data_IF_325612335401
#
_entry.id   IF_325612335401
#
_cell.length_a   1.000
_cell.length_b   1.000
_cell.length_c   1.000
_cell.angle_alpha   90.00
_cell.angle_beta   90.00
_cell.angle_gamma   90.00
#
_symmetry.space_group_name_H-M   'P 1'
#
loop_
_entity.id
_entity.type
_entity.pdbx_description
1 polymer ?
#
# COMPACT_ATOMS: atom_id res chain seq x y z
N UNK A 1 -3.46 -38.44 -11.52
CA UNK A 1 -2.60 -37.49 -11.69
C UNK A 1 -3.44 -36.15 -11.39
N UNK A 2 -2.98 -35.15 -10.45
CA UNK A 2 -4.17 -33.93 -10.46
C UNK A 2 -3.59 -32.80 -11.21
N UNK A 3 -4.26 -32.17 -11.98
CA UNK A 3 -3.52 -30.49 -12.86
C UNK A 3 -3.92 -29.22 -11.50
N UNK A 4 -2.46 -29.78 -11.51
CA UNK A 4 -1.80 -28.56 -10.82
C UNK A 4 -2.16 -27.20 -11.34
N UNK A 5 -3.97 -26.40 -11.32
CA UNK A 5 -3.87 -25.48 -11.84
C UNK A 5 -2.74 -24.07 -11.37
N UNK A 6 -1.93 -23.94 -11.89
CA UNK A 6 -0.89 -22.36 -11.39
C UNK A 6 -1.22 -21.43 -11.92
N UNK A 7 -1.86 -20.95 -10.24
CA UNK A 7 -2.17 -19.17 -10.65
C UNK A 7 -0.95 -18.28 -10.24
N UNK A 8 -0.97 -17.97 -11.86
CA UNK A 8 0.15 -16.75 -11.89
C UNK A 8 -0.42 -15.91 -10.65
N UNK A 9 0.51 -15.85 -9.49
CA UNK A 9 0.37 -14.55 -8.60
C UNK A 9 0.93 -13.64 -8.66
N UNK A 10 0.64 -12.68 -9.29
CA UNK A 10 1.58 -11.17 -9.36
C UNK A 10 1.12 -9.67 -8.57
N UNK A 11 0.63 -10.32 -7.58
CA UNK A 11 -0.61 -9.57 -6.64
C UNK A 11 0.09 -7.71 -5.91
N UNK A 12 1.26 -8.32 -5.74
CA UNK A 12 1.64 -7.44 -4.42
C UNK A 12 3.01 -6.70 -4.45
N UNK A 13 3.57 -6.33 -5.65
CA UNK A 13 4.56 -5.84 -6.10
C UNK A 13 4.27 -4.08 -5.68
N UNK A 14 2.56 -4.02 -6.46
CA UNK A 14 2.93 -2.30 -6.99
C UNK A 14 2.24 -1.53 -5.67
N UNK A 15 1.63 -2.62 -4.54
CA UNK A 15 0.95 -1.84 -3.09
C UNK A 15 2.11 -2.19 -2.59
N UNK A 16 3.53 -2.15 -2.55
CA UNK A 16 4.44 -2.37 -1.65
C UNK A 16 5.41 -1.00 -1.56
N UNK A 17 5.74 -0.93 -2.75
CA UNK A 17 6.55 0.72 -3.37
C UNK A 17 6.25 1.82 -2.57
N UNK A 18 5.42 2.30 -1.92
CA UNK A 18 4.69 3.13 -1.12
C UNK A 18 3.98 3.21 0.10
N UNK A 19 4.43 1.73 0.51
CA UNK A 19 4.02 1.07 1.94
C UNK A 19 4.69 1.29 3.49
N UNK A 20 5.84 2.38 3.08
CA UNK A 20 6.71 2.10 4.07
C UNK A 20 7.38 3.48 4.52
N UNK A 21 7.57 3.98 5.80
CA UNK A 21 8.20 4.80 6.26
C UNK A 21 8.97 5.16 7.77
N UNK A 22 9.55 5.18 8.09
CA UNK A 22 10.35 5.72 9.15
C UNK A 22 11.30 6.79 9.50
N UNK A 23 11.04 8.21 10.60
CA UNK A 23 11.91 8.87 11.06
C UNK A 23 11.60 9.49 12.13
N UNK A 24 12.42 9.40 13.15
CA UNK A 24 13.07 10.72 14.03
C UNK A 24 13.75 11.67 13.51
N UNK A 25 13.40 11.94 12.46
CA UNK A 25 13.99 13.84 12.56
C UNK A 25 12.43 14.67 12.87
N UNK A 26 12.36 15.35 13.69
CA UNK A 26 11.65 16.20 13.74
C UNK A 26 11.23 17.02 12.41
N UNK A 27 10.59 16.46 11.22
CA UNK A 27 10.60 16.77 9.82
C UNK A 27 10.31 18.11 10.23
N UNK A 28 10.83 18.88 10.16
CA UNK A 28 10.66 20.75 9.97
C UNK A 28 10.03 20.16 8.18
N UNK A 29 8.96 20.36 8.32
CA UNK A 29 7.69 20.53 7.03
C UNK A 29 6.62 19.20 7.06
N UNK A 30 6.79 18.26 8.24
CA UNK A 30 5.19 17.88 8.58
C UNK A 30 4.21 18.99 8.97
N UNK A 31 2.99 18.97 8.52
CA UNK A 31 2.16 19.59 8.51
C UNK A 31 1.65 19.53 9.98
N UNK A 32 0.68 20.26 10.46
CA UNK A 32 -0.10 19.88 12.11
C UNK A 32 -1.06 18.87 12.31
N UNK A 33 -1.65 18.33 10.55
CA UNK A 33 -1.93 17.79 10.81
C UNK A 33 -1.67 16.27 9.38
N UNK A 34 -2.07 15.30 9.56
CA UNK A 34 -2.18 14.47 8.54
C UNK A 34 -2.35 14.43 7.45
N UNK A 35 -3.34 15.13 6.96
CA UNK A 35 -4.11 15.43 5.61
C UNK A 35 -3.37 16.57 4.82
N UNK A 36 -2.79 17.20 5.94
CA UNK A 36 -1.86 18.42 5.06
C UNK A 36 -0.73 17.91 5.05
N UNK A 37 0.10 17.08 5.53
CA UNK A 37 1.27 16.54 5.31
C UNK A 37 1.29 15.72 3.77
N UNK A 38 0.29 14.83 3.30
CA UNK A 38 0.75 14.78 2.18
C UNK A 38 -0.85 14.90 1.16
N UNK A 39 -1.61 16.17 1.22
CA UNK A 39 -1.73 16.96 0.44
C UNK A 39 -1.38 16.92 -1.54
N UNK A 40 -1.96 16.30 -2.12
CA UNK A 40 -1.52 16.58 -3.27
C UNK A 40 -0.14 15.77 -3.45
N UNK A 41 0.24 14.50 -2.94
CA UNK A 41 1.46 13.75 -2.92
C UNK A 41 1.06 13.18 -4.28
N UNK A 42 2.26 12.89 -4.90
CA UNK A 42 2.55 12.08 -6.11
C UNK A 42 3.78 11.70 -6.48
N UNK A 43 3.95 10.36 -6.03
CA UNK A 43 5.18 9.05 -6.07
C UNK A 43 5.25 8.34 -7.49
N UNK A 44 6.13 8.19 -8.23
CA UNK A 44 6.25 7.72 -9.61
C UNK A 44 7.71 6.96 -9.74
N UNK A 45 7.07 5.32 -9.43
CA UNK A 45 8.31 3.80 -9.66
C UNK A 45 8.21 3.24 -10.97
N UNK A 46 9.61 3.17 -11.67
CA UNK A 46 9.54 2.44 -12.37
C UNK A 46 9.89 0.98 -11.32
N UNK A 47 9.39 -0.53 -12.61
CA UNK A 47 9.84 -1.83 -11.61
C UNK A 47 10.69 -2.94 -12.34
N UNK A 48 12.13 -3.36 -11.84
CA UNK A 48 12.55 -4.13 -12.76
C UNK A 48 12.58 -5.42 -11.92
N UNK A 49 12.97 -6.29 -12.85
CA UNK A 49 14.00 -7.18 -12.39
C UNK A 49 14.56 -7.83 -13.18
N UNK A 50 16.15 -9.08 -12.24
CA UNK A 50 17.06 -9.38 -12.99
C UNK A 50 17.79 -7.96 -13.45
N UNK A 51 18.00 -8.54 -14.79
CA UNK A 51 18.87 -7.38 -15.77
C UNK A 51 17.84 -6.32 -16.25
N UNK A 52 16.10 -6.51 -15.99
CA UNK A 52 15.53 -5.46 -16.95
C UNK A 52 15.40 -4.23 -15.43
N UNK A 53 15.45 -3.22 -16.34
CA UNK A 53 15.31 -2.25 -15.90
C UNK A 53 14.00 -1.58 -15.20
N UNK A 54 13.33 -2.12 -16.02
CA UNK A 54 11.96 -1.41 -16.44
C UNK A 54 10.82 -2.61 -17.34
N UNK A 55 10.42 -3.15 -16.23
CA UNK A 55 9.14 -3.89 -16.76
C UNK A 55 7.66 -3.85 -16.11
N UNK A 56 7.84 -2.56 -15.30
CA UNK A 56 6.39 -1.85 -15.22
C UNK A 56 6.57 -0.58 -14.61
N UNK A 57 5.50 0.12 -14.09
CA UNK A 57 5.19 1.05 -13.61
C UNK A 57 4.37 1.32 -11.95
N UNK A 58 4.61 2.24 -11.34
CA UNK A 58 4.14 2.08 -10.46
C UNK A 58 3.39 3.60 -10.00
N UNK A 59 2.42 3.48 -9.67
CA UNK A 59 2.01 5.63 -9.27
C UNK A 59 1.39 5.61 -8.03
N UNK A 60 1.60 6.36 -7.32
CA UNK A 60 1.13 7.03 -5.59
C UNK A 60 0.28 8.05 -5.48
N UNK A 61 -0.61 8.13 -4.85
CA UNK A 61 -1.18 10.04 -4.98
C UNK A 61 -2.15 9.94 -3.49
N UNK A 62 -2.55 11.14 -3.22
CA UNK A 62 -2.85 11.25 -1.92
C UNK A 62 -3.52 13.19 -2.17
N UNK A 63 -5.17 12.59 -1.95
CA UNK A 63 -5.69 14.05 -1.94
C UNK A 63 -6.72 14.19 -0.73
N UNK A 64 -7.31 15.41 -0.48
CA UNK A 64 -8.90 15.65 0.23
C UNK A 64 -9.23 15.23 -0.42
N UNK A 65 -10.99 14.57 0.00
CA UNK A 65 -12.35 14.99 -0.53
C UNK A 65 -13.11 16.12 0.37
N UNK A 66 -12.58 16.70 1.18
CA UNK A 66 -12.93 17.68 2.09
C UNK A 66 -13.47 17.25 3.32
N UNK A 67 -13.83 17.87 4.23
CA UNK A 67 -14.73 17.40 5.60
C UNK A 67 -13.58 16.20 6.27
N UNK A 68 -12.47 16.68 6.08
CA UNK A 68 -11.70 15.51 7.00
C UNK A 68 -11.23 14.44 6.47
N UNK A 69 -11.92 13.85 5.32
CA UNK A 69 -11.76 13.12 4.14
C UNK A 69 -10.74 13.14 3.16
N UNK A 70 -10.07 11.80 3.00
CA UNK A 70 -8.99 11.65 2.05
C UNK A 70 -9.55 10.91 1.47
N UNK A 71 -8.28 10.50 0.23
CA UNK A 71 -8.37 9.30 -0.68
C UNK A 71 -6.71 9.47 -0.90
N UNK A 72 -6.49 7.97 -1.00
CA UNK A 72 -4.97 7.62 -1.59
C UNK A 72 -5.48 6.79 -2.61
N UNK A 73 -4.88 6.65 -3.48
CA UNK A 73 -5.06 5.49 -4.99
C UNK A 73 -3.30 5.24 -5.34
N UNK A 74 -3.33 4.06 -5.32
CA UNK A 74 -2.27 3.27 -6.06
C UNK A 74 -2.33 2.67 -7.34
N UNK A 75 -1.67 2.52 -8.42
CA UNK A 75 -1.81 1.64 -9.59
C UNK A 75 -0.69 1.24 -9.84
N UNK A 76 -0.20 -0.01 -10.65
CA UNK A 76 0.35 -0.51 -10.96
C UNK A 76 0.84 -1.55 -12.13
N UNK A 77 1.19 -1.58 -13.48
CA UNK A 77 0.90 -2.30 -14.59
C UNK A 77 2.14 -2.80 -15.09
N UNK A 78 2.09 -3.91 -15.58
CA UNK A 78 3.64 -4.22 -16.39
C UNK A 78 3.50 -4.13 -17.95
N UNK A 79 4.96 -3.81 -18.31
CA UNK A 79 5.17 -3.15 -19.17
C UNK A 79 5.88 -4.07 -20.64
N UNK A 80 5.82 -3.33 -21.56
CA UNK A 80 6.54 -4.24 -22.81
C UNK A 80 6.38 -5.50 -23.09
N UNK A 81 7.19 -6.38 -23.14
CA UNK A 81 7.39 -7.47 -23.50
C UNK A 81 7.04 -8.80 -21.58
N UNK A 82 7.29 -7.95 -20.84
CA UNK A 82 6.79 -8.65 -19.26
C UNK A 82 5.47 -8.54 -19.31
N UNK A 83 4.81 -7.35 -19.77
CA UNK A 83 3.54 -7.08 -20.04
C UNK A 83 2.79 -8.07 -20.96
N UNK A 84 3.13 -8.48 -22.12
CA UNK A 84 2.38 -9.42 -22.78
C UNK A 84 2.65 -10.63 -22.32
N UNK A 85 3.34 -11.39 -21.55
CA UNK A 85 3.55 -12.31 -21.06
C UNK A 85 2.50 -12.33 -19.75
N UNK A 86 2.69 -11.20 -18.82
CA UNK A 86 1.38 -11.77 -17.77
C UNK A 86 0.06 -10.43 -18.17
N UNK A 87 -0.09 -10.82 -19.45
CA UNK A 87 -1.23 -10.44 -19.94
C UNK A 87 -1.67 -8.91 -19.81
N UNK A 88 -1.03 -8.30 -19.71
CA UNK A 88 -1.05 -6.55 -19.46
C UNK A 88 -1.39 -6.23 -18.01
N UNK A 89 -1.20 -7.07 -16.93
CA UNK A 89 -1.73 -7.15 -15.67
C UNK A 89 -2.04 -5.71 -15.01
N UNK A 90 -2.27 -5.05 -13.95
CA UNK A 90 -2.83 -4.17 -13.73
C UNK A 90 -3.48 -4.30 -12.48
N UNK A 91 -2.62 -3.89 -11.62
CA UNK A 91 -3.30 -3.78 -10.33
C UNK A 91 -3.73 -2.24 -9.29
N UNK A 92 -5.11 -1.95 -9.06
CA UNK A 92 -5.27 -0.85 -8.70
C UNK A 92 -5.93 -1.20 -7.30
N UNK A 93 -5.10 -0.29 -6.12
CA UNK A 93 -5.87 0.02 -5.21
C UNK A 93 -6.62 1.42 -4.73
N UNK A 94 -7.54 1.74 -3.99
CA UNK A 94 -8.11 2.50 -3.94
C UNK A 94 -8.63 2.54 -2.17
N UNK A 95 -8.23 3.64 -1.18
CA UNK A 95 -8.58 4.12 -0.01
C UNK A 95 -9.32 5.48 0.92
N UNK A 96 -10.19 5.17 0.77
CA UNK A 96 -10.69 5.90 1.58
C UNK A 96 -11.12 5.94 2.81
N UNK A 97 -9.75 7.21 3.42
CA UNK A 97 -9.89 7.48 4.85
C UNK A 97 -10.51 8.96 5.56
N UNK A 98 -10.84 9.05 6.53
CA UNK A 98 -10.81 9.87 7.48
C UNK A 98 -10.31 9.96 9.11
N UNK A 99 -9.82 11.69 9.16
CA UNK A 99 -9.03 11.66 10.34
C UNK A 99 -9.85 11.58 11.49
N UNK A 100 -9.07 11.41 12.52
CA UNK A 100 -9.35 11.20 13.95
C UNK A 100 -8.23 11.92 14.73
N UNK A 101 -8.59 12.19 15.80
CA UNK A 101 -7.57 12.90 16.77
C UNK A 101 -6.80 13.80 16.39
N UNK A 102 -8.04 14.71 15.95
CA UNK A 102 -7.30 16.39 15.77
C UNK A 102 -6.56 16.17 14.45
N UNK A 103 -6.97 15.51 13.29
CA UNK A 103 -5.96 15.28 12.31
C UNK A 103 -4.58 14.69 11.99
N UNK A 104 -4.60 13.96 13.23
CA UNK A 104 -2.90 13.42 13.83
C UNK A 104 -3.15 11.55 13.45
N UNK A 105 -4.40 11.32 13.17
CA UNK A 105 -4.26 9.78 12.54
C UNK A 105 -5.44 9.57 11.34
N UNK A 106 -5.29 8.99 10.32
CA UNK A 106 -6.01 8.36 9.37
C UNK A 106 -7.08 7.11 9.91
N UNK A 107 -8.33 6.60 10.19
CA UNK A 107 -8.55 5.50 9.78
C UNK A 107 -9.64 5.36 8.51
N UNK A 108 -9.52 3.96 7.71
CA UNK A 108 -10.05 3.53 6.66
C UNK A 108 -11.60 3.59 6.84
N UNK A 109 -12.11 4.00 5.91
CA UNK A 109 -13.71 4.26 5.44
C UNK A 109 -14.10 2.72 4.70
N UNK A 110 -13.14 3.03 3.40
CA UNK A 110 -13.50 1.78 2.27
C UNK A 110 -12.14 1.91 1.97
N UNK A 111 -11.63 0.04 1.24
CA UNK A 111 -10.47 0.23 0.97
C UNK A 111 -10.93 -1.02 -0.73
N UNK A 112 -10.55 -0.61 -1.87
CA UNK A 112 -11.15 -1.18 -2.87
C UNK A 112 -9.35 -1.73 -3.97
N UNK A 113 -10.22 -3.34 -4.01
CA UNK A 113 -8.69 -3.79 -4.87
C UNK A 113 -9.45 -4.20 -6.16
N UNK A 114 -8.52 -3.87 -7.44
CA UNK A 114 -9.19 -4.45 -8.50
C UNK A 114 -7.59 -5.12 -9.07
N UNK A 115 -7.69 -6.23 -9.62
CA UNK A 115 -6.79 -7.20 -9.81
C UNK A 115 -6.97 -7.58 -11.15
N UNK A 116 -6.70 -6.99 -12.31
CA UNK A 116 -7.20 -7.36 -13.90
C UNK A 116 -5.72 -7.64 -14.61
N UNK A 117 -5.81 -9.33 -14.70
CA UNK A 117 -5.11 -9.97 -16.12
C UNK A 117 -5.53 -10.29 -17.06
N UNK A 118 -5.57 -9.84 -18.14
CA UNK A 118 -6.17 -9.99 -19.16
C UNK A 118 -7.59 -9.33 -19.20
N UNK A 119 -8.83 -10.31 -19.58
CA UNK A 119 -10.11 -10.49 -19.46
C UNK A 119 -10.27 -10.57 -17.97
N UNK A 120 -9.74 -11.08 -17.27
CA UNK A 120 -10.03 -11.69 -15.98
C UNK A 120 -9.65 -10.53 -14.94
N UNK A 121 -10.84 -10.06 -14.29
CA UNK A 121 -11.02 -8.97 -13.14
C UNK A 121 -11.09 -9.98 -12.00
N UNK A 122 -10.48 -10.00 -10.68
CA UNK A 122 -11.34 -9.78 -9.12
C UNK A 122 -10.89 -8.29 -8.25
N UNK A 123 -12.22 -8.32 -8.24
CA UNK A 123 -12.45 -6.70 -7.22
C UNK A 123 -12.61 -7.06 -5.74
N UNK A 124 -12.08 -6.72 -5.11
CA UNK A 124 -12.62 -6.57 -3.42
C UNK A 124 -12.82 -5.68 -3.03
N UNK A 125 -13.53 -5.38 -2.22
CA UNK A 125 -14.43 -3.99 -1.72
C UNK A 125 -14.15 -4.37 -0.18
N UNK A 126 -13.56 -3.52 0.91
CA UNK A 126 -13.56 -3.84 2.35
C UNK A 126 -14.07 -2.51 2.89
N UNK A 127 -15.52 -2.40 3.59
CA UNK A 127 -16.06 -1.72 3.94
C UNK A 127 -16.06 -1.39 5.77
N UNK A 128 -15.25 -0.19 6.22
CA UNK A 128 -15.39 -0.40 7.59
C UNK A 128 -16.42 0.42 8.29
N UNK A 129 -17.41 0.02 9.35
CA UNK A 129 -18.24 1.16 10.04
C UNK A 129 -17.87 0.79 11.30
N UNK A 130 -17.17 2.10 11.91
CA UNK A 130 -16.90 1.85 13.12
C UNK A 130 -18.21 2.49 14.40
N UNK A 131 -18.73 2.84 14.05
CA UNK A 131 -19.90 2.86 14.74
C UNK A 131 -21.11 1.54 15.34
N UNK A 132 -21.21 0.82 14.02
CA UNK A 132 -21.96 -0.80 13.78
C UNK A 132 -20.84 -1.32 14.13
N UNK A 133 -19.42 -1.00 14.81
CA UNK A 133 -18.61 -1.93 15.30
C UNK A 133 -18.09 -3.34 13.52
N UNK A 134 -18.28 -3.08 12.65
CA UNK A 134 -17.85 -4.13 11.41
C UNK A 134 -17.47 -3.84 10.27
N UNK A 135 -16.43 -4.80 9.95
CA UNK A 135 -16.32 -4.51 8.68
C UNK A 135 -16.99 -5.20 7.54
N UNK A 136 -17.32 -5.15 6.56
CA UNK A 136 -17.78 -5.85 5.68
C UNK A 136 -16.84 -6.31 4.42
N UNK A 137 -16.23 -7.21 3.76
CA UNK A 137 -15.65 -7.63 2.90
C UNK A 137 -16.55 -8.18 2.10
N UNK A 138 -16.52 -7.52 0.21
CA UNK A 138 -17.35 -8.45 -0.73
C UNK A 138 -15.74 -8.57 -1.68
N UNK A 139 -15.78 -9.52 -2.53
CA UNK A 139 -15.21 -10.17 -3.07
C UNK A 139 -15.58 -10.60 -4.38
N UNK A 140 -15.85 -10.24 -5.61
CA UNK A 140 -16.15 -10.41 -7.02
C UNK A 140 -15.20 -11.10 -7.74
N UNK A 141 -15.58 -12.68 -7.86
CA UNK A 141 -14.31 -13.17 -8.98
C UNK A 141 -15.00 -14.11 -9.53
N UNK A 142 -15.06 -13.99 -11.33
CA UNK A 142 -15.85 -15.16 -11.78
C UNK A 142 -17.48 -14.59 -11.87
N UNK A 143 -18.05 -13.26 -11.76
CA UNK A 143 -18.91 -13.44 -12.10
C UNK A 143 -20.08 -13.78 -10.65
N UNK A 144 -19.23 -14.56 -9.34
CA UNK A 144 -19.64 -14.44 -7.97
C UNK A 144 -19.01 -13.64 -6.78
N UNK A 145 -20.09 -13.12 -6.11
CA UNK A 145 -19.87 -12.27 -4.98
C UNK A 145 -19.88 -13.55 -3.82
N UNK A 146 -18.82 -13.06 -2.78
CA UNK A 146 -18.48 -13.35 -1.61
C UNK A 146 -18.41 -12.54 -0.89
N UNK A 147 -19.84 -12.38 0.54
CA UNK A 147 -19.38 -11.71 1.63
C UNK A 147 -19.22 -12.27 2.62
N UNK A 148 -17.95 -11.65 3.36
CA UNK A 148 -17.86 -12.16 4.81
C UNK A 148 -18.03 -10.79 5.77
N UNK A 149 -18.37 -10.77 6.86
CA UNK A 149 -18.23 -9.42 8.15
C UNK A 149 -17.40 -9.91 9.31
N UNK A 150 -17.00 -9.30 9.63
CA UNK A 150 -15.84 -9.33 11.00
C UNK A 150 -16.57 -8.49 11.93
N UNK A 151 -16.12 -8.86 12.90
CA UNK A 151 -16.76 -7.71 13.90
C UNK A 151 -15.55 -7.08 14.51
N UNK A 152 -15.68 -5.76 14.85
CA UNK A 152 -14.23 -4.81 15.03
C UNK A 152 -14.33 -4.84 16.58
N UNK A 153 -13.77 -5.07 17.62
CA UNK A 153 -13.39 -5.35 18.65
C UNK A 153 -13.46 -3.92 19.49
N UNK A 154 -13.93 -3.44 20.45
CA UNK A 154 -14.08 -2.18 21.32
C UNK A 154 -12.88 -1.84 21.07
N UNK A 155 -12.34 -0.25 20.97
CA UNK A 155 -11.49 0.58 20.98
C UNK A 155 -10.18 -0.13 19.98
N UNK A 156 -10.83 -1.05 18.63
CA UNK A 156 -9.70 -1.43 18.14
C UNK A 156 -9.82 -1.03 16.75
N UNK A 157 -8.94 -0.58 16.10
CA UNK A 157 -8.94 0.32 14.37
C UNK A 157 -7.95 -1.16 13.95
N UNK A 158 -8.56 -1.47 12.86
CA UNK A 158 -8.03 -1.59 11.59
C UNK A 158 -7.20 -0.85 10.30
N UNK A 159 -6.39 -0.97 9.96
CA UNK A 159 -5.57 -0.63 9.15
C UNK A 159 -5.73 -0.90 7.53
N UNK A 160 -6.32 -0.54 6.41
CA UNK A 160 -5.66 -1.13 5.17
C UNK A 160 -4.08 -0.93 4.88
N UNK A 161 -3.83 -1.16 4.30
CA UNK A 161 -2.39 -1.03 3.49
C UNK A 161 -2.12 0.43 3.26
N UNK A 162 -2.47 1.01 2.39
CA UNK A 162 -2.28 2.64 2.35
C UNK A 162 -2.76 3.49 3.42
N UNK A 163 -3.93 2.99 3.96
CA UNK A 163 -4.07 4.09 5.29
C UNK A 163 -2.78 3.45 6.76
N UNK A 164 -2.39 2.43 6.93
CA UNK A 164 -1.06 1.91 7.49
C UNK A 164 -0.30 2.39 6.67
N UNK A 165 0.11 3.01 5.77
CA UNK A 165 1.42 3.91 4.64
C UNK A 165 1.40 5.20 5.39
N UNK A 166 0.08 5.96 5.42
CA UNK A 166 0.20 7.14 5.45
C UNK A 166 0.45 7.36 6.90
N UNK A 167 -0.15 6.53 7.93
CA UNK A 167 -0.26 6.28 9.01
C UNK A 167 1.44 6.75 9.60
N UNK A 168 1.85 5.89 9.26
CA UNK A 168 3.27 5.04 9.22
C UNK A 168 4.02 6.51 9.06
N UNK A 169 4.31 6.48 8.11
CA UNK A 169 5.00 8.16 7.24
C UNK A 169 4.38 9.21 8.44
N UNK A 170 3.43 9.45 8.87
CA UNK A 170 3.02 10.65 9.67
C UNK A 170 3.63 10.53 11.25
N UNK A 171 4.28 9.07 11.64
CA UNK A 171 4.65 8.50 12.75
C UNK A 171 3.66 8.28 14.16
N UNK A 172 2.32 7.76 13.23
CA UNK A 172 1.32 6.99 14.13
C UNK A 172 1.44 6.21 15.35
N UNK A 173 2.39 5.47 14.80
CA UNK A 173 2.50 4.13 15.33
C UNK A 173 3.84 4.27 16.61
N UNK A 174 4.48 5.72 16.55
CA UNK A 174 5.36 6.01 17.35
C UNK A 174 6.85 6.18 16.48
N UNK A 175 7.80 6.98 17.32
CA UNK A 175 8.93 7.15 16.51
C UNK A 175 9.69 5.69 16.13
N UNK A 176 10.29 6.15 15.02
CA UNK A 176 11.22 5.22 14.42
C UNK A 176 12.83 5.04 14.88
N UNK A 177 13.16 3.86 15.21
CA UNK A 177 14.22 3.89 15.60
C UNK A 177 15.21 2.84 15.18
N UNK A 178 16.31 2.47 15.47
CA UNK A 178 17.19 0.88 14.64
C UNK A 178 16.58 -0.18 15.77
N UNK A 179 16.17 -1.17 14.80
CA UNK A 179 16.10 -2.14 15.54
C UNK A 179 14.52 -2.22 16.15
N UNK A 180 14.23 -1.54 16.19
CA UNK A 180 12.00 -1.17 16.51
C UNK A 180 11.15 -1.76 15.38
N UNK A 181 10.38 -2.88 16.19
CA UNK A 181 9.67 -3.40 15.52
C UNK A 181 8.02 -2.63 15.31
N UNK A 182 7.11 -2.74 14.76
CA UNK A 182 5.76 -2.09 14.67
C UNK A 182 5.21 -3.62 14.25
N UNK A 183 4.05 -3.83 14.90
CA UNK A 183 2.84 -4.55 14.28
C UNK A 183 1.76 -3.84 14.03
N UNK A 184 1.21 -3.80 12.99
CA UNK A 184 0.11 -2.66 12.71
C UNK A 184 -1.16 -3.66 12.53
N UNK A 185 -2.41 -3.88 12.79
CA UNK A 185 -3.36 -4.49 12.88
C UNK A 185 -4.10 -4.31 11.90
N UNK A 186 -4.12 -5.05 11.05
CA UNK A 186 -5.18 -5.55 9.71
C UNK A 186 -6.42 -6.01 9.97
N UNK A 187 -7.55 -6.35 9.09
CA UNK A 187 -8.48 -6.93 9.20
C UNK A 187 -8.31 -8.32 8.42
N UNK A 188 -8.72 -9.15 10.12
CA UNK A 188 -8.38 -10.46 10.08
C UNK A 188 -9.12 -11.59 8.90
N UNK A 189 -8.59 -12.35 8.16
CA UNK A 189 -9.56 -13.00 6.68
C UNK A 189 -8.84 -14.43 7.62
N UNK A 190 -9.73 -15.44 6.90
CA UNK A 190 -9.15 -16.75 6.99
C UNK A 190 -7.88 -17.24 6.85
N UNK A 191 -7.07 -17.20 5.50
CA UNK A 191 -6.00 -17.45 5.13
C UNK A 191 -4.98 -16.21 4.91
N UNK A 192 -5.11 -15.02 5.36
CA UNK A 192 -4.11 -13.57 5.40
C UNK A 192 -3.09 -13.64 7.02
N UNK A 193 -2.36 -12.89 6.74
CA UNK A 193 -2.06 -12.41 8.26
C UNK A 193 -2.92 -11.27 8.47
N UNK A 194 -3.00 -11.27 10.35
CA UNK A 194 -3.57 -10.44 10.80
C UNK A 194 -3.06 -9.17 10.80
N UNK A 195 -1.68 -8.90 10.63
CA UNK A 195 -1.20 -7.97 11.02
C UNK A 195 0.30 -7.65 9.88
N UNK A 196 0.35 -6.43 9.66
CA UNK A 196 1.68 -5.67 8.90
C UNK A 196 2.72 -5.55 10.16
N UNK A 197 3.92 -5.93 9.78
CA UNK A 197 4.87 -6.51 10.58
C UNK A 197 6.08 -5.37 9.83
N UNK A 198 6.42 -4.51 10.48
CA UNK A 198 7.99 -3.61 10.13
C UNK A 198 8.70 -3.65 10.97
N UNK A 199 9.90 -3.95 10.71
CA UNK A 199 11.02 -3.90 11.26
C UNK A 199 12.06 -3.15 10.96
N UNK A 200 12.99 -2.18 11.85
CA UNK A 200 13.99 -1.43 11.08
C UNK A 200 15.42 -1.88 11.33
N UNK A 201 15.89 -1.78 10.19
CA UNK A 201 17.34 -2.53 10.48
C UNK A 201 17.89 -1.54 11.68
N UNK A 202 19.28 -2.72 12.09
CA UNK A 202 19.99 -2.27 12.88
C UNK A 202 20.97 -1.18 12.46
N UNK A 203 21.38 -0.29 13.11
CA UNK A 203 22.33 1.04 12.00
C UNK A 203 23.54 -0.57 11.81
N UNK A 204 24.23 -0.92 11.91
CA UNK A 204 25.15 -2.37 11.68
C UNK A 204 24.71 -2.72 10.35
N UNK A 205 23.65 -3.21 10.28
CA UNK A 205 22.61 -3.26 9.42
C UNK A 205 22.90 -3.03 8.08
N UNK A 206 21.98 -1.63 8.29
CA UNK A 206 21.57 -0.52 7.79
C UNK A 206 23.45 0.02 6.65
N UNK A 207 24.15 -0.24 7.70
CA UNK A 207 25.72 0.30 7.14
C UNK A 207 25.90 -0.50 5.96
N UNK A 208 26.24 -1.75 6.60
CA UNK A 208 26.26 -2.73 5.55
C UNK A 208 25.59 -2.96 4.45
N UNK A 209 24.88 -3.18 4.60
CA UNK A 209 23.56 -2.80 3.45
C UNK A 209 23.94 -1.92 1.90
N UNK A 210 23.47 -0.72 2.67
CA UNK A 210 24.16 0.15 2.45
C UNK A 210 25.72 0.43 1.67
N UNK A 211 26.18 -0.19 1.75
CA UNK A 211 27.90 -0.31 1.74
C UNK A 211 27.79 -1.24 0.10
N UNK A 212 27.06 -2.05 0.24
CA UNK A 212 26.82 -3.33 -1.51
C UNK A 212 25.73 -1.99 -2.26
N UNK A 213 24.93 -1.61 -1.85
CA UNK A 213 24.03 -0.76 -2.48
C UNK A 213 25.57 0.31 -4.14
N UNK A 214 24.72 0.24 -5.52
CA UNK A 214 25.68 1.54 -6.37
C UNK A 214 24.93 2.63 -5.92
N UNK A 215 23.95 2.87 -5.97
CA UNK A 215 23.53 4.11 -5.46
C UNK A 215 22.77 4.55 -3.73
N UNK A 216 23.33 5.24 -3.20
CA UNK A 216 23.69 5.32 -2.15
C UNK A 216 23.12 6.73 -1.40
N UNK A 217 22.39 7.57 -2.30
CA UNK A 217 21.72 8.86 -2.04
C UNK A 217 20.06 8.55 -1.64
N UNK A 218 19.90 9.24 -0.90
CA UNK A 218 18.49 8.84 -0.36
C UNK A 218 17.90 7.35 0.48
N UNK A 219 19.02 6.88 0.52
CA UNK A 219 19.08 5.65 1.62
C UNK A 219 19.33 5.33 2.69
N UNK A 220 18.80 6.42 3.72
CA UNK A 220 19.04 6.79 4.78
C UNK A 220 18.14 5.60 5.94
N UNK A 221 17.26 5.15 5.80
CA UNK A 221 16.62 3.70 6.44
C UNK A 221 15.91 2.58 5.84
N UNK A 222 16.67 1.55 6.64
CA UNK A 222 16.07 0.60 5.81
C UNK A 222 15.32 -0.07 6.69
N UNK A 223 14.06 -0.81 5.99
CA UNK A 223 13.49 -1.31 6.56
C UNK A 223 12.66 -2.99 5.89
N UNK A 224 12.48 -3.99 6.87
CA UNK A 224 11.96 -4.75 6.40
C UNK A 224 10.85 -4.98 7.00
N UNK A 225 9.67 -5.46 6.07
CA UNK A 225 7.78 -5.64 6.07
C UNK A 225 7.48 -6.69 5.67
N UNK A 226 7.25 -7.36 6.73
CA UNK A 226 7.02 -8.67 6.04
C UNK A 226 4.83 -8.79 6.12
N UNK A 227 4.48 -9.27 4.82
CA UNK A 227 3.15 -9.23 4.89
C UNK A 227 2.51 -10.64 4.30
N UNK A 228 1.07 -10.15 4.16
CA UNK A 228 0.87 -11.46 3.48
C UNK A 228 1.25 -12.02 2.07
N UNK A 229 2.19 -13.93 2.26
CA UNK A 229 2.95 -14.27 1.16
C UNK A 229 1.55 -13.79 -0.05
N UNK A 230 0.54 -13.79 -0.02
CA UNK A 230 -0.29 -13.81 -1.60
C UNK A 230 -0.72 -12.24 -1.96
N UNK A 231 -0.36 -11.39 -0.92
CA UNK A 231 -0.03 -10.05 -1.53
C UNK A 231 1.36 -9.77 -1.98
N UNK A 232 2.47 -10.07 -1.86
CA UNK A 232 3.57 -10.08 -2.42
C UNK A 232 3.75 -10.82 -3.32
N UNK A 233 3.04 -12.22 -3.33
CA UNK A 233 3.41 -13.32 -4.16
C UNK A 233 4.64 -13.98 -4.23
N UNK A 234 5.41 -14.05 -2.87
CA UNK A 234 6.60 -14.23 -2.92
C UNK A 234 6.40 -15.47 -1.82
N UNK A 235 7.89 -16.31 -1.59
CA UNK A 235 7.76 -17.03 -0.64
C UNK A 235 7.58 -16.92 0.91
N UNK A 236 8.06 -15.44 0.76
CA UNK A 236 8.22 -15.18 2.23
C UNK A 236 7.62 -14.20 2.97
N UNK A 237 6.98 -13.66 2.03
CA UNK A 237 6.30 -11.51 2.66
C UNK A 237 7.42 -10.55 2.42
N UNK A 238 8.45 -11.11 2.16
CA UNK A 238 9.12 -10.08 2.77
C UNK A 238 9.30 -9.45 1.40
N UNK A 239 9.53 -7.68 1.93
CA UNK A 239 9.50 -6.42 1.90
C UNK A 239 10.99 -5.91 1.81
N UNK A 240 11.95 -5.27 1.35
CA UNK A 240 13.07 -4.42 2.08
C UNK A 240 12.70 -2.79 1.20
N UNK A 241 12.95 -2.45 2.23
CA UNK A 241 12.08 -0.61 1.63
C UNK A 241 13.86 -0.04 2.05
N UNK A 242 14.14 1.06 1.03
CA UNK A 242 15.10 2.29 1.92
C UNK A 242 14.33 3.26 1.43
N UNK A 243 14.57 3.88 2.63
CA UNK A 243 13.45 5.70 2.49
C UNK A 243 14.82 6.77 2.86
N UNK A 244 14.58 7.67 2.35
CA UNK A 244 15.03 9.05 2.54
C UNK A 244 14.69 9.84 3.75
N UNK A 245 15.23 10.53 4.62
CA UNK A 245 15.33 11.07 5.77
C UNK A 245 13.87 11.84 5.91
N UNK A 246 13.68 12.61 5.01
CA UNK A 246 12.11 13.23 4.80
C UNK A 246 10.68 12.11 4.79
N UNK A 247 10.91 10.87 4.75
CA UNK A 247 10.02 9.53 4.97
C UNK A 247 9.32 9.22 3.33
N UNK A 248 10.18 9.16 2.57
CA UNK A 248 9.76 9.28 0.65
C UNK A 248 10.34 8.14 1.04
N UNK A 249 9.87 7.04 0.66
CA UNK A 249 10.56 5.42 0.16
C UNK A 249 11.15 5.96 -1.33
N UNK A 250 12.34 5.10 -1.40
CA UNK A 250 13.22 5.37 -2.85
C UNK A 250 13.19 4.02 -3.70
N UNK A 251 13.66 3.34 -2.40
CA UNK A 251 13.39 2.16 -3.27
C UNK A 251 13.04 0.66 -2.55
N UNK A 252 12.16 -0.14 -3.62
CA UNK A 252 12.10 -1.29 -2.28
C UNK A 252 12.29 -2.68 -3.24
N UNK A 253 12.64 -3.57 -2.22
CA UNK A 253 13.24 -4.80 -3.09
C UNK A 253 12.14 -5.83 -2.28
N UNK A 254 10.78 -6.60 -3.06
CA UNK A 254 10.19 -7.81 -2.80
C UNK A 254 11.07 -9.52 -3.28
N UNK A 255 11.29 -9.91 -2.17
CA UNK A 255 12.26 -10.70 -1.92
C UNK A 255 11.43 -12.71 -2.68
N UNK A 256 12.11 -13.00 -3.13
CA UNK A 256 11.90 -14.41 -3.70
C UNK A 256 10.94 -14.16 -4.46
N UNK A 257 10.21 -13.62 -5.21
CA UNK A 257 8.83 -13.29 -6.03
C UNK A 257 8.48 -14.58 -7.45
N UNK A 258 8.05 -15.32 -7.35
CA UNK A 258 7.97 -16.72 -7.73
C UNK A 258 8.16 -16.18 -9.29
N UNK A 259 8.70 -16.80 -10.03
CA UNK A 259 8.69 -17.02 -11.05
C UNK A 259 10.22 -16.10 -11.71
N UNK A 260 10.47 -14.84 -10.60
CA UNK A 260 10.89 -13.60 -11.38
C UNK A 260 12.10 -13.69 -10.09
N UNK A 261 12.12 -13.57 -9.30
CA UNK A 261 13.11 -13.88 -8.07
C UNK A 261 12.82 -12.22 -7.30
N UNK A 262 14.15 -11.74 -7.20
CA UNK A 262 13.82 -10.46 -6.48
C UNK A 262 13.48 -9.37 -7.44
N UNK A 263 12.03 -8.97 -7.33
CA UNK A 263 11.72 -7.43 -8.02
C UNK A 263 12.33 -6.11 -7.29
N UNK A 264 12.64 -5.56 -8.00
CA UNK A 264 13.26 -4.17 -7.60
C UNK A 264 11.98 -2.69 -7.92
N UNK A 265 11.49 -2.09 -7.42
CA UNK A 265 11.16 -0.84 -7.26
C UNK A 265 11.80 0.53 -6.83
N UNK A 266 12.18 1.38 -7.97
CA UNK A 266 12.82 2.59 -7.79
C UNK A 266 11.78 3.74 -8.17
N UNK A 267 11.80 4.73 -6.61
CA UNK A 267 11.23 5.95 -7.38
C UNK A 267 12.27 6.60 -8.41
N UNK A 268 10.86 7.36 -9.27
CA UNK A 268 11.49 7.95 -10.62
C UNK A 268 11.25 9.47 -10.61
N UNK A 269 10.00 10.34 -9.50
CA UNK A 269 9.42 10.85 -9.29
C UNK A 269 8.72 11.39 -8.15
N UNK A 270 8.69 12.60 -7.71
CA UNK A 270 8.26 12.65 -6.41
C UNK A 270 7.40 14.23 -6.82
N UNK A 271 6.24 14.58 -6.70
CA UNK A 271 5.73 16.26 -6.41
C UNK A 271 4.77 15.75 -5.76
N UNK A 272 3.87 17.56 -5.87
CA UNK A 272 2.65 17.36 -5.12
C UNK A 272 2.32 17.70 -6.71
N UNK A 273 0.48 17.98 -6.95
CA UNK A 273 -0.11 18.14 -7.50
C UNK A 273 -1.79 18.79 -7.14
N UNK A 274 -1.97 19.89 -7.42
CA UNK A 274 -3.78 20.20 -6.68
C UNK A 274 -4.48 19.57 -8.08
N UNK A 275 -4.37 19.16 -9.14
CA UNK A 275 -5.03 19.47 -10.36
C UNK A 275 -5.41 17.57 -10.24
N UNK A 276 -6.73 17.65 -10.40
CA UNK A 276 -7.11 16.35 -10.55
C UNK A 276 -6.09 15.86 -11.69
N UNK A 277 -4.88 14.65 -12.03
CA UNK A 277 -5.03 13.92 -13.22
C UNK A 277 -6.15 13.20 -13.13
N UNK A 278 -6.45 12.79 -14.37
CA UNK A 278 -7.59 11.92 -14.57
C UNK A 278 -7.32 10.73 -14.40
N UNK A 279 -7.17 10.13 -13.30
CA UNK A 279 -7.42 9.15 -12.43
C UNK A 279 -8.94 8.66 -12.17
N UNK A 280 -9.18 7.57 -12.57
CA UNK A 280 -10.84 7.24 -12.78
C UNK A 280 -11.26 7.11 -11.33
N UNK A 281 -11.11 8.21 -10.53
CA UNK A 281 -11.25 7.91 -8.65
C UNK A 281 -13.24 8.04 -9.26
N UNK A 282 -13.75 7.18 -8.59
CA UNK A 282 -15.06 7.45 -8.18
C UNK A 282 -15.33 9.13 -7.56
N UNK A 283 -16.34 9.87 -8.73
CA UNK A 283 -16.65 10.97 -7.78
C UNK A 283 -17.56 10.72 -6.40
N UNK A 284 -17.33 12.27 -5.82
CA UNK A 284 -18.55 11.94 -4.79
C UNK A 284 -19.56 11.75 -4.93
N UNK A 285 -20.42 11.80 -6.04
CA UNK A 285 -21.65 11.37 -6.51
C UNK A 285 -22.15 10.14 -6.25
N UNK A 286 -21.35 9.53 -6.79
CA UNK A 286 -21.50 7.66 -6.67
C UNK A 286 -21.88 7.09 -5.37
N UNK A 287 -20.95 7.75 -4.32
CA UNK A 287 -21.53 7.25 -3.06
C UNK A 287 -22.67 7.52 -2.47
N UNK A 288 -23.59 8.40 -3.27
CA UNK A 288 -24.84 8.71 -2.73
C UNK A 288 -26.22 7.83 -2.92
N UNK A 289 -25.32 6.97 -3.86
CA UNK A 289 -26.31 5.46 -4.75
C UNK A 289 -25.97 4.20 -3.97
N UNK A 290 -25.35 4.04 -3.07
CA UNK A 290 -24.98 3.02 -2.07
C UNK A 290 -26.00 3.04 -1.06
N UNK A 291 -26.77 3.99 -0.62
CA UNK A 291 -27.96 3.61 0.54
C UNK A 291 -27.43 3.66 1.76
N UNK A 292 -25.86 4.27 2.18
CA UNK A 292 -25.47 4.23 3.42
C UNK A 292 -25.37 5.45 4.50
N UNK A 293 -26.26 6.47 3.76
CA UNK A 293 -25.90 8.00 4.44
C UNK A 293 -27.64 8.15 4.78
N UNK A 294 -28.08 7.46 6.06
CA UNK A 294 -29.68 7.92 6.41
C UNK A 294 -28.89 9.15 7.06
N UNK A 295 -29.61 9.96 6.98
CA UNK A 295 -30.09 11.18 7.57
C UNK A 295 -30.47 10.64 8.63
N UNK A 296 -29.55 11.49 9.55
CA UNK A 296 -30.07 12.04 10.94
C UNK A 296 -29.07 12.81 11.92
#
# INVERSE_FOLDING_TARGET
MPSVKRKLFFSALVILLPLFWPGAASAEGIGDSIGESFQGEVLKYDIGFWIFDRVGEGVATFRSLGHGKYAAFHEGRTLGFVGWISRHRRDVYRSTMATINNGRRLIPLRFEEDVIIGPKIRKRITLYDYAARKVTIETQKEGKIIREEVEIPFGMIYDDPMTAFYNFRFGVYGKVEPGKEFIIRTVPREESRKTIRLTVASKEEEERRRAAEVEKEGKDLLIKVHLDKELVGSLHGEVEVWFRKDVIPMTGVAKDVFFYGDIKGQLTYQGFSNSPEKFDVPSASEFKDSGLIGSR
#
